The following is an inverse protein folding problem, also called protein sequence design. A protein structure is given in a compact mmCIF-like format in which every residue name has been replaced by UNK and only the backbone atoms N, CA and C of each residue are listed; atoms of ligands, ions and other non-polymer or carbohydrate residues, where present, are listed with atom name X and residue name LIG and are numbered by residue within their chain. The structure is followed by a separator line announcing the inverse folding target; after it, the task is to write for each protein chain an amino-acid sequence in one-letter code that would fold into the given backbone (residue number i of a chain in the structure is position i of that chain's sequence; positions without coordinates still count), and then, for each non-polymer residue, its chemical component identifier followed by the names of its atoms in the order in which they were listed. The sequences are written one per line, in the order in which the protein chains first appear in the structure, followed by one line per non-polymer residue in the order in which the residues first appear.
data_IF_501604816462
#
_entry.id   IF_501604816462
#
_cell.length_a   1.000
_cell.length_b   1.000
_cell.length_c   1.000
_cell.angle_alpha   90.00
_cell.angle_beta   90.00
_cell.angle_gamma   90.00
#
_symmetry.space_group_name_H-M   'P 1'
#
loop_
_entity.id
_entity.type
_entity.pdbx_description
1 polymer ?
#
# COMPACT_ATOMS: atom_id res chain seq x y z
N UNK A 1 -0.42 6.81 4.24
CA UNK A 1 -1.43 7.87 4.49
C UNK A 1 -1.40 9.17 3.91
N UNK A 2 -2.57 10.06 4.22
CA UNK A 2 -2.42 11.58 4.36
C UNK A 2 -2.04 11.93 5.35
N UNK A 3 -1.67 13.52 5.13
CA UNK A 3 -1.70 13.94 7.17
C UNK A 3 -2.71 14.49 7.70
N UNK A 4 -3.55 14.55 6.69
CA UNK A 4 -5.20 15.00 7.17
C UNK A 4 -6.16 13.76 6.68
N UNK A 5 -6.10 12.62 7.64
CA UNK A 5 -7.04 11.68 7.54
C UNK A 5 -7.68 11.66 8.83
N UNK A 6 -9.08 10.94 8.58
CA UNK A 6 -10.12 10.86 9.74
C UNK A 6 -9.54 10.19 10.89
N UNK A 7 -9.28 10.70 12.06
CA UNK A 7 -8.85 10.62 13.40
C UNK A 7 -9.25 9.34 14.13
N UNK A 8 -10.12 8.74 13.48
CA UNK A 8 -11.50 7.88 13.89
C UNK A 8 -10.74 6.66 13.28
N UNK A 9 -10.40 6.30 12.52
CA UNK A 9 -9.95 5.01 11.40
C UNK A 9 -8.57 4.65 11.80
N UNK A 10 -7.88 4.46 12.79
CA UNK A 10 -6.52 4.17 13.10
C UNK A 10 -5.85 3.79 12.04
N UNK A 11 -5.84 4.57 11.23
CA UNK A 11 -4.66 3.98 10.02
C UNK A 11 -2.95 4.12 10.49
N UNK A 12 -2.58 5.01 11.42
CA UNK A 12 -1.27 5.24 11.95
C UNK A 12 -1.36 3.90 12.99
N UNK A 13 -2.00 3.25 13.84
CA UNK A 13 -2.10 2.65 14.23
C UNK A 13 -1.44 0.94 13.92
N UNK A 14 -2.45 1.22 12.72
CA UNK A 14 -2.21 -0.02 11.68
C UNK A 14 -1.07 -0.28 11.13
N UNK A 15 -0.63 1.10 10.25
CA UNK A 15 0.88 0.76 9.81
C UNK A 15 1.83 1.14 10.73
N UNK A 16 1.63 1.24 12.01
CA UNK A 16 2.54 0.92 13.02
C UNK A 16 3.11 -0.12 13.54
N UNK A 17 2.06 -0.92 13.63
CA UNK A 17 1.41 -2.68 13.54
C UNK A 17 2.24 -3.19 12.39
N UNK A 18 1.77 -2.84 11.41
CA UNK A 18 2.91 -3.25 10.24
C UNK A 18 4.35 -3.54 10.69
N UNK A 19 4.47 -1.94 9.94
CA UNK A 19 6.14 -1.72 10.60
C UNK A 19 6.91 -2.53 11.33
N UNK A 20 6.58 -2.87 12.72
CA UNK A 20 6.47 -3.57 13.88
C UNK A 20 6.72 -4.95 13.74
N UNK A 21 6.00 -5.53 12.70
CA UNK A 21 5.55 -7.01 12.26
C UNK A 21 6.95 -7.14 11.51
N UNK A 22 7.09 -6.12 10.13
CA UNK A 22 8.00 -6.40 9.29
C UNK A 22 9.52 -6.05 10.08
N UNK A 23 9.70 -5.03 11.31
CA UNK A 23 10.81 -4.91 11.40
C UNK A 23 11.29 -6.26 12.67
N UNK A 24 10.64 -6.85 13.38
CA UNK A 24 10.95 -7.63 14.39
C UNK A 24 10.80 -9.24 14.02
N UNK A 25 10.22 -9.83 12.81
CA UNK A 25 9.63 -11.09 12.60
C UNK A 25 10.45 -11.11 11.08
N UNK A 26 10.56 -10.25 10.53
CA UNK A 26 11.87 -9.96 9.24
C UNK A 26 12.81 -9.19 9.21
N UNK A 27 13.19 -8.84 10.36
CA UNK A 27 14.66 -7.61 10.03
C UNK A 27 14.66 -6.98 9.35
N UNK A 28 13.50 -6.29 8.63
CA UNK A 28 13.63 -5.44 7.75
C UNK A 28 13.94 -4.08 8.50
N UNK A 29 14.55 -3.18 7.31
CA UNK A 29 14.75 -2.12 7.39
C UNK A 29 12.96 -1.10 7.21
N UNK A 30 12.43 -0.41 7.97
CA UNK A 30 11.37 0.00 7.97
C UNK A 30 11.77 1.66 8.32
N UNK A 31 11.40 2.27 6.71
CA UNK A 31 11.56 4.45 7.13
C UNK A 31 10.54 4.25 7.83
N UNK A 32 10.35 5.54 8.57
CA UNK A 32 9.10 6.68 9.25
C UNK A 32 7.57 6.42 8.33
N UNK A 33 6.59 6.45 8.99
CA UNK A 33 5.47 6.75 8.18
C UNK A 33 5.37 7.56 7.46
N UNK A 34 5.33 7.72 5.79
CA UNK A 34 5.43 9.00 4.86
C UNK A 34 4.07 9.38 5.30
N UNK A 35 3.59 10.48 5.84
CA UNK A 35 2.70 11.79 5.63
C UNK A 35 2.27 12.52 4.37
N UNK A 36 1.37 12.15 3.85
CA UNK A 36 1.12 12.44 1.96
C UNK A 36 0.78 13.93 2.55
N UNK A 37 1.52 15.02 2.05
CA UNK A 37 1.08 16.41 2.48
C UNK A 37 -0.01 17.13 1.53
N UNK A 38 -0.88 18.06 2.00
CA UNK A 38 -2.34 17.98 1.04
C UNK A 38 -2.07 19.02 -0.11
N UNK A 39 -0.66 19.99 -0.44
CA UNK A 39 -0.40 20.41 -1.11
C UNK A 39 0.48 19.68 -1.65
N UNK A 40 0.39 19.67 -3.40
CA UNK A 40 1.45 19.26 -3.77
C UNK A 40 1.76 17.43 -3.76
N UNK A 41 0.82 17.13 -3.18
CA UNK A 41 1.02 15.74 -2.74
C UNK A 41 1.07 14.34 -3.45
N UNK A 42 0.95 14.68 -5.07
CA UNK A 42 1.12 13.98 -5.93
C UNK A 42 2.61 13.44 -6.35
N UNK A 43 3.28 15.39 -6.36
CA UNK A 43 4.66 15.30 -6.66
C UNK A 43 5.39 14.64 -5.40
N UNK A 44 4.84 14.78 -4.45
CA UNK A 44 5.89 14.43 -2.86
C UNK A 44 6.08 12.98 -2.66
N UNK A 45 4.94 12.58 -2.74
CA UNK A 45 4.79 10.74 -2.75
C UNK A 45 5.61 10.45 -4.73
N UNK A 46 5.34 11.08 -5.42
CA UNK A 46 6.24 10.61 -6.39
C UNK A 46 7.85 10.70 -6.33
N UNK A 47 8.22 11.62 -5.66
CA UNK A 47 9.56 12.02 -5.23
C UNK A 47 10.12 11.19 -3.88
N UNK A 48 9.10 10.43 -2.89
CA UNK A 48 9.71 9.69 -2.16
C UNK A 48 9.58 8.41 -2.66
N UNK A 49 8.50 7.92 -3.67
CA UNK A 49 8.85 6.55 -3.85
C UNK A 49 10.12 6.58 -5.08
N UNK A 50 10.40 7.37 -5.92
CA UNK A 50 11.80 7.55 -6.33
C UNK A 50 12.90 7.48 -5.52
N UNK A 51 12.88 8.02 -4.41
CA UNK A 51 14.12 8.15 -3.85
C UNK A 51 14.41 6.86 -2.99
N UNK A 52 12.93 5.84 -2.63
CA UNK A 52 13.45 4.62 -2.28
C UNK A 52 13.84 3.57 -3.19
N UNK A 53 13.54 4.01 -4.20
CA UNK A 53 13.73 2.92 -5.41
C UNK A 53 15.50 3.85 -5.45
N UNK A 54 16.28 4.64 -5.44
CA UNK A 54 17.24 4.94 -5.83
C UNK A 54 18.59 4.18 -4.55
N UNK A 55 17.71 4.37 -3.75
CA UNK A 55 18.46 3.99 -2.61
C UNK A 55 18.22 2.88 -1.79
N UNK A 56 16.85 1.94 -2.26
CA UNK A 56 17.02 0.17 -1.99
C UNK A 56 16.68 -0.25 -2.92
N UNK A 57 16.75 0.12 -4.87
CA UNK A 57 16.31 -0.81 -5.86
C UNK A 57 17.23 -1.62 -6.52
N UNK A 58 18.05 -2.12 -5.66
CA UNK A 58 19.20 -3.09 -6.41
C UNK A 58 18.75 -4.38 -6.58
N UNK A 59 19.17 -5.18 -7.59
CA UNK A 59 18.67 -6.49 -7.69
C UNK A 59 18.14 -7.35 -6.87
N UNK A 60 18.73 -7.46 -5.79
CA UNK A 60 18.37 -8.55 -4.34
C UNK A 60 18.09 -8.04 -2.91
N UNK A 61 17.44 -6.89 -3.68
CA UNK A 61 16.54 -6.22 -2.58
C UNK A 61 14.89 -6.22 -2.56
N UNK A 62 14.12 -6.06 -1.46
CA UNK A 62 12.95 -5.89 -1.86
C UNK A 62 12.57 -4.92 -1.37
N UNK A 63 11.68 -3.96 -1.98
CA UNK A 63 10.97 -3.00 -1.51
C UNK A 63 9.55 -2.97 -1.42
N UNK A 64 9.26 -2.56 0.15
CA UNK A 64 7.40 -2.80 0.35
C UNK A 64 6.92 -1.50 0.53
N UNK A 65 5.48 -1.71 -0.27
CA UNK A 65 5.00 -0.06 -0.02
C UNK A 65 3.87 -0.60 0.90
N UNK A 66 3.18 -0.08 1.75
CA UNK A 66 1.86 0.12 2.07
C UNK A 66 1.73 1.46 2.40
N UNK A 67 0.20 1.17 1.77
CA UNK A 67 -0.68 2.07 1.99
C UNK A 67 -2.03 2.07 2.71
N UNK A 68 -2.07 3.22 3.57
CA UNK A 68 -3.88 2.92 4.21
C UNK A 68 -4.12 4.13 4.25
N UNK A 69 -5.55 4.27 3.49
CA UNK A 69 -6.33 5.27 3.94
C UNK A 69 -7.82 5.40 2.34
N UNK A 70 -8.18 6.21 1.97
CA UNK A 70 -9.07 6.54 1.05
C UNK A 70 -8.65 6.55 -0.35
N UNK A 71 -9.25 5.28 -1.25
CA UNK A 71 -9.36 5.36 -2.44
C UNK A 71 -10.55 6.18 -3.22
N UNK A 72 -10.61 6.57 -4.23
CA UNK A 72 -11.73 7.17 -5.24
C UNK A 72 -12.71 6.40 -5.94
N UNK A 73 -13.69 6.22 -5.70
CA UNK A 73 -14.70 5.31 -6.54
C UNK A 73 -13.98 5.79 -7.95
N UNK A 74 -14.08 5.03 -8.82
CA UNK A 74 -14.20 5.67 -10.21
C UNK A 74 -15.50 6.23 -10.68
N UNK A 75 -16.45 5.73 -10.11
CA UNK A 75 -17.79 6.33 -10.61
C UNK A 75 -18.22 7.74 -9.96
N UNK A 76 -17.30 8.41 -9.32
CA UNK A 76 -17.65 9.41 -8.58
C UNK A 76 -16.61 10.05 -9.35
N UNK A 77 -15.63 9.35 -10.17
CA UNK A 77 -15.05 10.71 -10.73
C UNK A 77 -15.49 11.05 -11.84
N UNK A 78 -15.92 12.47 -11.89
CA UNK A 78 -16.17 13.30 -13.36
C UNK A 78 -15.78 13.35 -14.16
N UNK A 79 -14.18 12.72 -14.33
CA UNK A 79 -13.86 12.58 -16.01
C UNK A 79 -14.44 10.89 -16.30
N UNK A 80 -15.00 10.82 -17.44
CA UNK A 80 -15.59 9.53 -17.71
C UNK A 80 -14.22 8.35 -18.05
N UNK A 81 -12.88 9.18 -18.01
CA UNK A 81 -11.53 8.65 -18.48
C UNK A 81 -11.03 7.54 -17.12
N UNK A 82 -11.44 8.22 -16.27
CA UNK A 82 -11.44 7.68 -14.54
C UNK A 82 -12.29 6.68 -13.83
N UNK A 83 -13.60 6.36 -15.04
CA UNK A 83 -13.73 5.03 -14.83
C UNK A 83 -13.44 3.78 -14.90
N UNK A 84 -12.70 3.77 -15.80
CA UNK A 84 -11.74 2.31 -16.32
C UNK A 84 -10.62 1.89 -16.13
N UNK A 85 -10.11 2.79 -14.35
CA UNK A 85 -9.43 1.92 -13.29
C UNK A 85 -7.87 2.62 -13.11
N UNK A 86 -7.87 4.13 -13.33
CA UNK A 86 -6.73 4.70 -12.41
C UNK A 86 -7.38 4.43 -10.66
N UNK A 87 -6.38 4.34 -10.12
CA UNK A 87 -6.67 4.36 -9.08
C UNK A 87 -5.92 5.95 -8.49
N UNK A 88 -6.76 6.16 -7.83
CA UNK A 88 -6.43 7.98 -6.88
C UNK A 88 -6.59 7.53 -5.95
N UNK A 89 -5.52 8.03 -5.08
CA UNK A 89 -5.91 8.58 -3.50
C UNK A 89 -6.02 9.77 -2.80
N UNK A 90 -6.89 9.95 -1.62
CA UNK A 90 -7.54 10.68 -1.48
C UNK A 90 -7.47 11.29 0.17
N UNK A 91 -7.34 12.53 0.41
CA UNK A 91 -7.24 12.35 1.90
C UNK A 91 -8.18 12.23 2.92
N UNK A 92 -9.58 12.39 2.48
CA UNK A 92 -11.03 12.51 2.75
C UNK A 92 -11.36 11.42 2.29
N UNK A 93 -12.43 10.85 2.40
CA UNK A 93 -14.12 10.17 1.40
C UNK A 93 -14.57 11.20 0.39
N UNK A 94 -14.97 12.54 1.34
CA UNK A 94 -15.17 13.64 0.26
C UNK A 94 -14.54 14.77 -0.09
N UNK A 95 -13.40 14.75 -0.12
CA UNK A 95 -12.33 15.50 -0.54
C UNK A 95 -12.38 16.25 -2.12
N UNK A 96 -12.38 17.27 -2.04
CA UNK A 96 -12.34 17.97 -3.18
C UNK A 96 -10.98 16.98 -4.23
N UNK A 97 -10.91 16.73 -4.99
CA UNK A 97 -9.91 16.05 -6.38
C UNK A 97 -8.57 16.77 -6.33
N UNK A 98 -8.80 18.04 -5.99
CA UNK A 98 -7.53 18.41 -6.31
C UNK A 98 -6.40 18.50 -5.66
N UNK A 99 -6.57 17.71 -4.11
CA UNK A 99 -5.49 17.07 -3.51
C UNK A 99 -5.58 15.76 -3.60
N UNK A 100 -5.63 15.10 -5.18
CA UNK A 100 -5.73 13.70 -5.52
C UNK A 100 -3.76 13.20 -5.72
N UNK A 101 -3.88 11.77 -5.15
CA UNK A 101 -2.72 11.02 -5.43
C UNK A 101 -2.99 10.07 -6.84
N UNK A 102 -2.89 10.45 -7.90
CA UNK A 102 -2.62 9.26 -9.56
C UNK A 102 -1.73 7.80 -9.11
N UNK A 103 -2.17 7.11 -8.35
CA UNK A 103 -1.44 6.18 -7.67
C UNK A 103 -0.93 5.64 -9.52
N UNK A 104 -1.83 5.01 -10.63
CA UNK A 104 -1.70 4.68 -11.60
C UNK A 104 -0.49 5.21 -12.42
N UNK A 105 -0.07 5.99 -12.29
CA UNK A 105 1.22 7.18 -12.38
C UNK A 105 2.32 7.02 -11.87
N UNK A 106 2.27 6.77 -10.69
CA UNK A 106 3.89 6.17 -9.62
C UNK A 106 3.68 4.77 -9.47
N UNK A 107 2.76 4.06 -9.28
CA UNK A 107 2.85 2.53 -9.70
C UNK A 107 4.02 1.78 -10.78
N UNK A 108 4.22 2.53 -11.98
CA UNK A 108 4.99 2.03 -13.07
C UNK A 108 6.73 1.80 -12.93
N UNK A 109 6.55 3.08 -11.47
CA UNK A 109 8.33 3.03 -11.28
C UNK A 109 8.50 1.59 -10.14
N UNK A 110 7.61 1.23 -9.40
CA UNK A 110 8.14 0.56 -8.96
C UNK A 110 7.94 -1.02 -9.56
N UNK A 111 6.99 -1.20 -10.69
CA UNK A 111 7.33 -2.49 -12.06
C UNK A 111 8.19 -2.43 -12.66
N UNK A 112 8.86 -0.98 -12.85
CA UNK A 112 10.13 -1.40 -13.39
C UNK A 112 11.43 -0.91 -12.58
N UNK A 113 11.17 -1.62 -11.22
CA UNK A 113 12.36 -0.96 -10.17
C UNK A 113 13.00 -2.45 -10.53
N UNK A 114 14.56 -2.62 -10.98
CA UNK A 114 15.46 -3.44 -10.91
C UNK A 114 15.59 -4.71 -9.61
N UNK A 115 14.69 -4.49 -8.67
CA UNK A 115 14.45 -5.47 -7.15
C UNK A 115 13.07 -6.01 -7.19
N UNK A 116 12.96 -6.89 -6.34
CA UNK A 116 11.64 -7.56 -6.38
C UNK A 116 10.78 -5.89 -5.68
N UNK A 117 9.12 -5.91 -5.44
CA UNK A 117 8.42 -5.29 -5.26
C UNK A 117 7.47 -5.70 -4.69
N UNK A 118 6.67 -5.57 -3.46
CA UNK A 118 5.20 -5.61 -2.88
C UNK A 118 4.65 -4.50 -2.48
N UNK A 119 3.53 -4.22 -3.05
CA UNK A 119 2.70 -2.92 -2.35
C UNK A 119 1.51 -3.91 -1.70
N UNK A 120 1.44 -2.88 -0.34
CA UNK A 120 -0.02 -3.27 0.44
C UNK A 120 -0.67 -2.47 0.53
N UNK A 121 -1.86 -2.59 -0.07
CA UNK A 121 -3.02 -1.30 -0.73
C UNK A 121 -4.53 -1.65 0.57
N UNK A 122 -4.22 -1.05 1.81
CA UNK A 122 -5.46 -1.04 2.64
C UNK A 122 -6.54 0.40 2.46
N UNK A 123 -7.00 0.37 0.75
CA UNK A 123 -8.29 1.49 0.59
C UNK A 123 -9.43 0.78 0.07
N UNK A 124 -10.42 1.40 -0.32
CA UNK A 124 -11.49 0.79 -1.21
C UNK A 124 -10.82 0.90 -2.65
N UNK A 125 -11.61 0.09 -3.06
CA UNK A 125 -10.83 -0.10 -4.64
C UNK A 125 -9.48 -0.01 -4.67
N UNK A 126 -9.01 -1.12 -4.42
CA UNK A 126 -7.82 -1.19 -4.02
C UNK A 126 -7.48 -1.69 -5.56
N UNK A 127 -8.27 -2.75 -6.07
CA UNK A 127 -8.16 -3.91 -6.92
C UNK A 127 -7.50 -3.19 -8.59
N UNK A 128 -7.59 -1.66 -8.46
CA UNK A 128 -7.88 -1.04 -9.57
C UNK A 128 -6.10 -0.50 -9.77
N UNK A 129 -5.26 -0.89 -8.86
CA UNK A 129 -3.98 -0.73 -8.98
C UNK A 129 -3.34 -2.06 -9.67
N UNK A 130 -3.95 -3.10 -10.24
CA UNK A 130 -3.55 -4.38 -10.68
C UNK A 130 -3.32 -4.34 -12.38
N UNK A 131 -2.72 -3.07 -12.76
CA UNK A 131 -2.35 -2.82 -14.15
C UNK A 131 -1.22 -2.45 -14.71
N UNK A 132 -0.32 -3.22 -15.58
CA UNK A 132 1.22 -3.06 -16.13
C UNK A 132 1.54 -4.55 -16.79
N UNK A 133 2.56 -4.43 -17.68
CA UNK A 133 3.78 -5.20 -18.05
C UNK A 133 4.84 -5.11 -16.60
N UNK A 134 5.54 -5.79 -16.25
CA UNK A 134 6.22 -6.21 -15.07
C UNK A 134 7.48 -6.04 -15.27
N UNK A 135 8.66 -5.97 -14.41
CA UNK A 135 10.01 -6.61 -14.39
C UNK A 135 10.38 -6.70 -13.28
N UNK A 136 11.20 -7.88 -13.13
CA UNK A 136 11.31 -8.87 -11.84
C UNK A 136 9.84 -9.28 -11.06
N UNK A 137 9.78 -9.52 -9.72
CA UNK A 137 8.59 -9.89 -9.52
C UNK A 137 7.79 -8.53 -8.93
N UNK A 138 6.50 -8.19 -8.86
CA UNK A 138 5.92 -7.07 -8.90
C UNK A 138 4.51 -8.11 -8.04
N UNK A 139 4.34 -7.92 -6.62
CA UNK A 139 3.06 -8.64 -6.14
C UNK A 139 2.32 -7.08 -5.38
N UNK A 140 0.92 -7.40 -5.37
CA UNK A 140 -0.14 -6.71 -4.75
C UNK A 140 -1.17 -7.10 -4.12
N UNK A 141 -1.27 -6.67 -2.53
CA UNK A 141 -2.20 -7.24 -2.05
C UNK A 141 -3.02 -6.01 -1.41
N UNK A 142 -3.84 -6.19 -1.86
CA UNK A 142 -5.24 -5.45 -2.05
C UNK A 142 -6.37 -6.09 -0.79
N UNK A 143 -6.58 -4.83 -0.20
CA UNK A 143 -8.09 -4.82 0.84
C UNK A 143 -9.44 -5.03 0.35
N UNK A 144 -9.31 -4.99 -0.91
CA UNK A 144 -10.67 -4.65 -2.11
C UNK A 144 -10.36 -4.92 -3.22
N UNK A 145 -11.74 -5.45 -3.82
CA UNK A 145 -11.52 -5.87 -5.15
C UNK A 145 -11.54 -4.60 -5.96
N UNK A 146 -11.99 -4.24 -7.11
CA UNK A 146 -12.33 -3.39 -7.94
C UNK A 146 -13.41 -2.19 -7.72
N UNK A 147 -14.75 -2.68 -7.40
CA UNK A 147 -15.51 -2.01 -7.04
C UNK A 147 -15.97 -2.66 -5.76
N UNK A 148 -15.26 -2.46 -4.94
CA UNK A 148 -15.50 -3.16 -3.20
C UNK A 148 -14.93 -1.68 -2.69
N UNK A 149 -15.89 -1.57 -1.38
CA UNK A 149 -14.94 -1.13 -0.16
C UNK A 149 -14.35 -1.95 0.93
N UNK A 150 -13.49 -1.34 1.62
CA UNK A 150 -12.46 -1.78 2.30
C UNK A 150 -13.03 -1.37 3.62
N UNK A 151 -13.02 -2.36 4.63
CA UNK A 151 -13.52 -2.13 6.27
C UNK A 151 -12.00 -1.27 6.98
N UNK A 152 -12.47 -0.24 7.67
CA UNK A 152 -10.93 0.35 8.16
C UNK A 152 -11.42 0.00 10.02
N UNK A 153 -12.08 -1.13 10.25
CA UNK A 153 -12.63 -1.00 12.15
C UNK A 153 -12.21 -2.55 12.36
N UNK A 154 -11.95 -3.10 13.51
CA UNK A 154 -11.99 -4.21 14.02
C UNK A 154 -12.33 -5.60 12.67
N UNK A 155 -10.78 -6.18 12.66
CA UNK A 155 -10.72 -7.31 11.52
C UNK A 155 -10.14 -6.62 10.25
N UNK A 156 -9.74 -5.53 10.32
CA UNK A 156 -9.00 -4.71 9.06
C UNK A 156 -8.42 -6.05 8.49
N UNK A 157 -7.98 -5.20 6.83
CA UNK A 157 -7.11 -5.85 6.06
C UNK A 157 -5.79 -6.29 6.48
N UNK A 158 -5.19 -5.57 7.41
CA UNK A 158 -3.81 -5.18 7.69
C UNK A 158 -3.74 -5.76 8.89
N UNK A 159 -4.70 -5.80 9.94
CA UNK A 159 -4.60 -6.61 11.22
C UNK A 159 -4.50 -7.82 10.63
N UNK A 160 -5.38 -8.45 9.59
CA UNK A 160 -5.32 -9.89 9.50
C UNK A 160 -4.09 -10.25 8.67
N UNK A 161 -3.47 -9.54 8.07
CA UNK A 161 -2.25 -9.23 7.05
C UNK A 161 -1.01 -9.86 8.53
N UNK A 162 -0.71 -8.66 9.04
CA UNK A 162 -0.17 -8.54 10.31
C UNK A 162 -0.27 -9.82 11.33
N UNK A 163 -1.55 -10.30 11.09
CA UNK A 163 -1.39 -11.95 11.93
C UNK A 163 -1.16 -12.80 11.39
N UNK A 164 -1.53 -13.09 9.97
CA UNK A 164 -0.50 -14.17 9.43
C UNK A 164 0.62 -13.97 9.02
N UNK A 165 1.56 -13.12 8.92
CA UNK A 165 2.54 -12.57 8.99
C UNK A 165 3.30 -13.04 10.19
N UNK A 166 2.68 -12.81 11.15
CA UNK A 166 3.52 -13.39 12.73
C UNK A 166 3.59 -14.22 12.61
N UNK A 167 1.92 -15.17 12.15
CA UNK A 167 2.18 -16.90 12.36
C UNK A 167 3.35 -17.07 11.91
N UNK A 168 4.00 -16.84 10.27
CA UNK A 168 4.64 -17.10 9.51
C UNK A 168 5.87 -16.95 9.98
N UNK A 169 6.53 -15.66 10.63
CA UNK A 169 7.63 -15.32 11.17
C UNK A 169 8.33 -15.98 12.24
N UNK A 170 6.92 -16.46 13.33
CA UNK A 170 7.65 -17.41 14.43
C UNK A 170 7.48 -18.90 13.80
N UNK A 171 6.69 -19.40 12.82
CA UNK A 171 6.78 -20.42 11.91
C UNK A 171 7.91 -20.81 11.45
N UNK A 172 8.59 -20.09 10.99
CA UNK A 172 9.94 -20.21 10.48
C UNK A 172 11.43 -20.92 11.47
N UNK A 173 10.87 -19.93 13.23
CA UNK A 173 11.69 -20.12 14.26
C UNK A 173 11.21 -21.69 14.86
N UNK A 174 10.34 -22.80 13.73
CA UNK A 174 9.68 -23.67 14.37
C UNK A 174 9.77 -24.78 13.09
N UNK A 175 10.71 -24.20 12.17
CA UNK A 175 10.74 -25.58 11.11
C UNK A 175 11.10 -27.06 11.41
N UNK A 176 10.23 -27.38 11.79
CA UNK A 176 10.13 -29.05 12.24
C UNK A 176 9.08 -29.77 12.82
N UNK A 177 7.63 -29.19 12.32
CA UNK A 177 6.38 -29.58 12.57
C UNK A 177 5.48 -29.93 11.65
N UNK A 178 5.86 -31.07 11.12
CA UNK A 178 4.73 -31.19 9.94
C UNK A 178 3.05 -30.50 9.89
N UNK A 179 2.60 -29.73 8.84
CA UNK A 179 1.35 -29.71 8.30
C UNK A 179 1.17 -30.29 7.35
N UNK A 180 0.35 -31.65 7.84
CA UNK A 180 0.17 -32.47 6.44
C UNK A 180 -1.53 -31.85 6.48
N UNK A 181 -1.73 -31.79 5.19
CA UNK A 181 -3.58 -31.39 4.96
C UNK A 181 -4.25 -33.20 4.87
#
# INVERSE_FOLDING_TARGET
MFQTVETDLGLEEELESMRTCFKEQFNLYVCAIFKIPDKNAHKALMKKIKGLIDQHGKKEELIIVGYAGHGVDPKDAQDERKRLGPSYWVPRANSNLKKEVDWSTIQPWLHHAPCDTLTVLNCCFAGNATLGNMKGTSEILAASDRESWAYASRRSFLEALIEVLTEFGTSDGQCGKDVQL
#
